data_IF_475955302128
#
_entry.id   IF_475955302128
#
_cell.length_a   1.000
_cell.length_b   1.000
_cell.length_c   1.000
_cell.angle_alpha   90.00
_cell.angle_beta   90.00
_cell.angle_gamma   90.00
#
_symmetry.space_group_name_H-M   'P 1'
#
loop_
_entity.id
_entity.type
_entity.pdbx_description
1 polymer ?
#
# COMPACT_ATOMS: atom_id res chain seq x y z
N UNK A 1 3.45 -23.03 1.53
CA UNK A 1 4.61 -21.85 1.61
C UNK A 1 4.11 -20.92 2.89
N UNK A 2 4.95 -20.53 3.57
CA UNK A 2 5.34 -19.69 4.92
C UNK A 2 5.11 -18.38 3.71
N UNK A 3 4.20 -17.49 4.36
CA UNK A 3 3.99 -16.06 4.24
C UNK A 3 4.43 -15.65 5.09
N UNK A 4 5.84 -14.08 4.38
CA UNK A 4 6.49 -13.89 4.93
C UNK A 4 6.65 -13.34 6.52
N UNK A 5 5.81 -13.23 7.37
CA UNK A 5 5.29 -12.76 8.37
C UNK A 5 4.21 -13.09 9.45
N UNK A 6 3.89 -14.50 8.69
CA UNK A 6 2.47 -15.32 9.33
C UNK A 6 1.16 -15.41 9.10
N UNK A 7 0.73 -13.66 8.14
CA UNK A 7 -0.64 -13.46 8.33
C UNK A 7 -1.44 -14.70 7.85
N UNK A 8 -2.64 -14.17 8.44
CA UNK A 8 -3.75 -15.28 8.05
C UNK A 8 -4.93 -14.92 7.12
N UNK A 9 -5.45 -15.54 6.12
CA UNK A 9 -6.17 -14.93 4.84
C UNK A 9 -7.26 -13.95 5.34
N UNK A 10 -7.40 -13.07 5.08
CA UNK A 10 -9.12 -12.01 5.57
C UNK A 10 -8.12 -11.04 7.00
N UNK A 11 -7.06 -11.55 7.06
CA UNK A 11 -6.43 -10.10 8.26
C UNK A 11 -6.02 -8.96 7.59
N UNK A 12 -6.84 -7.67 8.87
CA UNK A 12 -6.50 -6.26 8.15
C UNK A 12 -4.96 -6.01 8.74
N UNK A 13 -3.99 -5.24 7.48
CA UNK A 13 -2.60 -5.31 8.34
C UNK A 13 -2.24 -3.39 8.04
N UNK A 14 -1.82 -3.12 8.45
CA UNK A 14 -1.31 -1.78 8.71
C UNK A 14 -0.49 -1.32 7.72
N UNK A 15 -0.42 -0.97 6.73
CA UNK A 15 0.70 -0.42 5.77
C UNK A 15 1.06 0.74 5.61
N UNK A 16 1.87 1.51 6.56
CA UNK A 16 2.03 3.22 7.11
C UNK A 16 2.45 3.77 5.26
N UNK A 17 1.96 3.95 4.64
CA UNK A 17 2.57 4.89 3.28
C UNK A 17 3.42 5.74 2.95
N UNK A 18 4.03 6.40 3.81
CA UNK A 18 5.13 7.53 4.15
C UNK A 18 6.70 7.08 3.96
N UNK A 19 6.59 5.65 3.42
CA UNK A 19 8.06 5.91 3.47
C UNK A 19 8.29 4.69 2.03
N UNK A 20 7.65 5.74 0.77
CA UNK A 20 8.15 5.35 -0.47
C UNK A 20 9.97 5.63 -0.28
N UNK A 21 10.44 6.64 -0.67
CA UNK A 21 11.70 6.81 -1.01
C UNK A 21 12.46 6.50 0.48
N UNK A 22 11.39 7.45 1.60
CA UNK A 22 12.33 7.41 2.40
C UNK A 22 12.47 5.25 3.30
N UNK A 23 11.41 4.88 2.78
CA UNK A 23 11.66 3.21 3.42
C UNK A 23 12.59 2.87 2.00
N UNK A 24 12.82 2.80 0.99
CA UNK A 24 13.64 2.31 0.25
C UNK A 24 15.26 1.98 0.97
N UNK A 25 15.62 3.74 1.62
CA UNK A 25 16.94 3.83 2.76
C UNK A 25 16.80 3.08 3.90
N UNK A 26 15.51 2.46 4.35
CA UNK A 26 15.18 2.23 5.33
C UNK A 26 15.74 0.55 5.36
N UNK A 27 15.02 0.13 4.38
CA UNK A 27 15.40 -1.06 4.10
C UNK A 27 16.00 -1.27 3.17
N UNK A 28 17.57 -2.43 3.93
CA UNK A 28 18.53 -2.21 3.38
C UNK A 28 18.53 -3.33 2.58
N UNK A 29 18.65 -3.78 1.08
CA UNK A 29 19.07 -4.82 0.27
C UNK A 29 17.85 -4.85 -0.98
N UNK A 30 17.26 -3.15 -0.69
CA UNK A 30 16.19 -3.55 -2.48
C UNK A 30 16.94 -2.46 -3.05
N UNK A 31 17.54 -3.72 -4.02
CA UNK A 31 18.66 -3.34 -5.10
C UNK A 31 17.02 -2.75 -6.36
N UNK A 32 17.47 -2.23 -7.86
CA UNK A 32 16.32 -1.83 -8.45
C UNK A 32 15.72 -3.39 -8.70
N UNK A 33 16.42 -4.21 -9.17
CA UNK A 33 16.02 -5.61 -9.46
C UNK A 33 14.96 -6.38 -8.94
N UNK A 34 15.31 -6.26 -7.56
CA UNK A 34 14.55 -6.70 -6.47
C UNK A 34 13.32 -6.12 -6.30
N UNK A 35 13.57 -4.85 -6.62
CA UNK A 35 11.83 -4.01 -6.53
C UNK A 35 10.99 -4.06 -7.58
N UNK A 36 11.54 -4.53 -8.94
CA UNK A 36 10.98 -5.01 -10.32
C UNK A 36 9.93 -6.36 -9.74
N UNK A 37 10.86 -7.22 -8.97
CA UNK A 37 10.34 -8.87 -8.47
C UNK A 37 9.35 -8.72 -7.48
N UNK A 38 9.14 -7.61 -6.22
CA UNK A 38 8.45 -7.21 -5.46
C UNK A 38 7.55 -6.97 -6.12
N UNK A 39 7.47 -5.89 -7.13
CA UNK A 39 6.18 -4.99 -7.59
C UNK A 39 5.43 -6.12 -8.21
N UNK A 40 5.87 -6.78 -9.09
CA UNK A 40 5.25 -7.94 -10.18
C UNK A 40 4.91 -8.94 -9.10
N UNK A 41 5.16 -9.36 -7.76
CA UNK A 41 4.43 -9.87 -6.82
C UNK A 41 3.20 -9.46 -6.46
N UNK A 42 3.16 -7.87 -6.05
CA UNK A 42 2.28 -7.53 -5.55
C UNK A 42 0.85 -6.91 -6.84
N UNK A 43 1.42 -6.97 -8.05
CA UNK A 43 0.53 -6.93 -9.02
C UNK A 43 -0.15 -8.58 -9.56
N UNK A 44 0.29 -9.57 -9.26
CA UNK A 44 -0.34 -10.96 -9.44
C UNK A 44 -0.90 -10.87 -8.49
N UNK A 45 -0.47 -10.73 -7.15
CA UNK A 45 -2.13 -10.44 -5.98
C UNK A 45 -3.13 -9.78 -5.81
N UNK A 46 -2.60 -8.73 -6.97
CA UNK A 46 -4.00 -7.64 -6.88
C UNK A 46 -4.70 -8.35 -7.87
N UNK A 47 -3.92 -9.00 -9.17
CA UNK A 47 -4.84 -9.17 -10.08
C UNK A 47 -5.79 -10.45 -9.48
N UNK A 48 -4.95 -11.26 -8.84
CA UNK A 48 -6.06 -12.74 -8.66
C UNK A 48 -7.31 -12.03 -7.36
N UNK A 49 -6.95 -11.00 -6.83
CA UNK A 49 -7.71 -10.75 -5.58
C UNK A 49 -7.51 -11.18 -4.39
N UNK A 50 -6.45 -11.29 -4.13
CA UNK A 50 -5.61 -12.17 -2.80
C UNK A 50 -4.96 -10.64 -1.81
N UNK A 51 -4.38 -9.76 -2.58
CA UNK A 51 -4.23 -8.33 -2.30
C UNK A 51 -5.11 -7.49 -3.03
N UNK A 52 -6.32 -6.83 -1.81
CA UNK A 52 -7.52 -5.92 -2.08
C UNK A 52 -7.35 -4.58 -0.56
N UNK A 53 -7.81 -3.47 -1.28
CA UNK A 53 -7.82 -2.45 -0.72
C UNK A 53 -9.50 -1.53 -1.10
N UNK A 54 -9.41 -1.12 0.22
CA UNK A 54 -10.37 -0.46 0.28
C UNK A 54 -10.10 1.36 0.20
N UNK A 55 -10.64 2.00 -1.34
CA UNK A 55 -10.22 3.09 -1.76
C UNK A 55 -10.86 4.11 -1.38
N UNK A 56 -10.87 5.14 -0.85
CA UNK A 56 -11.62 6.70 -1.28
C UNK A 56 -10.78 7.03 -2.39
N UNK A 57 -11.77 7.69 -3.39
CA UNK A 57 -10.97 8.68 -3.90
C UNK A 57 -11.34 10.25 -3.93
N UNK A 58 -10.12 11.00 -4.10
CA UNK A 58 -10.67 12.45 -3.71
C UNK A 58 -10.02 13.32 -4.89
N UNK A 59 -10.80 13.89 -5.27
CA UNK A 59 -10.23 15.23 -6.18
C UNK A 59 -8.82 15.61 -5.59
N UNK A 60 -8.24 16.36 -6.30
CA UNK A 60 -6.86 17.24 -6.23
C UNK A 60 -7.41 18.31 -5.07
N UNK A 61 -8.28 19.19 -6.01
CA UNK A 61 -9.05 20.08 -5.36
C UNK A 61 -9.45 20.42 -3.74
N UNK A 62 -9.90 18.96 -3.12
CA UNK A 62 -9.93 18.50 -1.87
C UNK A 62 -9.14 18.09 -1.11
N UNK A 63 -8.10 17.87 -1.45
CA UNK A 63 -6.58 17.49 -0.78
C UNK A 63 -6.03 17.90 0.71
N UNK A 64 -6.65 19.33 0.68
CA UNK A 64 -6.15 19.97 2.35
C UNK A 64 -7.33 19.16 3.14
N UNK A 65 -8.38 18.97 2.95
CA UNK A 65 -9.63 18.75 3.71
C UNK A 65 -9.14 17.27 4.14
N UNK A 66 -9.02 16.51 2.77
CA UNK A 66 -8.75 14.93 3.32
C UNK A 66 -7.47 14.53 3.75
N UNK A 67 -6.37 15.30 3.89
CA UNK A 67 -5.50 14.76 4.62
C UNK A 67 -6.18 15.09 6.17
N UNK A 68 -6.79 16.24 6.52
CA UNK A 68 -7.30 16.33 7.88
C UNK A 68 -8.15 14.94 8.57
N UNK A 69 -9.15 14.17 7.53
CA UNK A 69 -9.96 13.35 7.74
C UNK A 69 -9.35 12.37 8.89
N UNK A 70 -9.82 11.97 10.01
CA UNK A 70 -9.85 10.53 11.11
C UNK A 70 -10.67 9.64 10.85
N UNK A 71 -11.60 9.71 9.77
CA UNK A 71 -12.56 8.26 9.34
C UNK A 71 -11.91 7.34 8.34
N UNK A 72 -10.56 7.85 7.72
CA UNK A 72 -9.86 6.73 6.88
C UNK A 72 -9.51 5.77 7.13
N UNK A 73 -9.57 4.94 8.77
CA UNK A 73 -8.93 4.11 8.90
C UNK A 73 -9.63 2.61 8.19
N UNK A 74 -8.86 2.26 7.78
CA UNK A 74 -8.61 0.73 6.86
C UNK A 74 -9.47 1.19 5.03
N UNK A 75 -9.18 2.72 5.08
CA UNK A 75 -9.23 2.82 3.41
C UNK A 75 -7.93 3.70 2.97
N UNK A 76 -8.04 3.24 2.11
CA UNK A 76 -6.40 3.90 0.95
C UNK A 76 -7.40 5.63 0.33
N UNK A 77 -6.79 6.44 0.40
CA UNK A 77 -6.94 7.52 0.02
C UNK A 77 -5.90 7.88 -1.16
N UNK A 78 -7.02 7.65 -2.36
CA UNK A 78 -6.21 8.32 -3.74
C UNK A 78 -7.08 9.15 -4.08
N UNK A 79 -5.74 10.22 -4.71
CA UNK A 79 -5.98 11.61 -5.05
C UNK A 79 -6.18 11.45 -6.85
N UNK A 80 -7.18 11.96 -7.15
CA UNK A 80 -7.63 11.88 -8.44
C UNK A 80 -7.18 13.43 -9.10
N UNK A 81 -7.13 13.38 -10.12
CA UNK A 81 -6.32 14.69 -10.69
C UNK A 81 -8.11 15.89 -11.05
#
# INVERSE_FOLDING_TARGET
MKAAAGFVPGETVLVQGATGVAGRLAVKGLDPQTMDEVYQQIVTWTRSGELTFDVEKVPLSDIETAWQRTDLKGRRLVVMP
#
